data_IF_057086808200
#
_entry.id   IF_057086808200
#
_cell.length_a   1.000
_cell.length_b   1.000
_cell.length_c   1.000
_cell.angle_alpha   90.00
_cell.angle_beta   90.00
_cell.angle_gamma   90.00
#
_symmetry.space_group_name_H-M   'P 1'
#
loop_
_entity.id
_entity.type
_entity.pdbx_description
1 polymer ?
#
# COMPACT_ATOMS: atom_id res chain seq x y z
N UNK A 1 -23.48 31.09 -11.83
CA UNK A 1 -22.22 31.48 -10.84
C UNK A 1 -22.18 31.70 -9.35
N UNK A 2 -23.13 31.02 -8.93
CA UNK A 2 -23.37 31.47 -7.49
C UNK A 2 -22.30 30.51 -6.39
N UNK A 3 -23.13 28.97 -6.39
CA UNK A 3 -22.71 28.32 -5.41
C UNK A 3 -21.11 27.66 -5.56
N UNK A 4 -20.87 27.92 -6.75
CA UNK A 4 -19.18 26.73 -6.15
C UNK A 4 -18.30 28.23 -5.74
N UNK A 5 -18.88 29.55 -6.05
CA UNK A 5 -17.44 30.82 -5.27
C UNK A 5 -17.92 31.01 -4.09
N UNK A 6 -19.41 30.43 -3.60
CA UNK A 6 -19.62 30.29 -1.87
C UNK A 6 -19.01 29.60 -1.40
N UNK A 7 -19.19 28.27 -1.97
CA UNK A 7 -17.74 26.88 -1.15
C UNK A 7 -16.49 27.20 -1.62
N UNK A 8 -15.82 27.95 -2.51
CA UNK A 8 -14.70 27.83 -2.41
C UNK A 8 -13.99 28.96 -1.22
N UNK A 9 -14.98 30.10 -0.96
CA UNK A 9 -14.46 31.18 -0.38
C UNK A 9 -14.45 30.44 1.47
N UNK A 10 -16.03 29.91 1.60
CA UNK A 10 -15.82 29.46 3.13
C UNK A 10 -14.90 28.21 3.42
N UNK A 11 -13.96 28.26 4.07
CA UNK A 11 -13.07 27.01 4.69
C UNK A 11 -13.84 26.08 5.40
N UNK A 12 -15.15 25.94 6.48
CA UNK A 12 -15.85 24.88 6.60
C UNK A 12 -16.39 24.44 5.94
N UNK A 13 -17.13 25.08 4.74
CA UNK A 13 -18.12 24.40 3.87
C UNK A 13 -17.29 23.53 3.02
N UNK A 14 -16.09 24.20 2.16
CA UNK A 14 -15.02 23.89 1.65
C UNK A 14 -14.97 21.95 1.96
N UNK A 15 -14.47 22.39 3.36
CA UNK A 15 -13.86 20.74 3.99
C UNK A 15 -14.53 19.71 4.59
N UNK A 16 -16.24 20.56 4.22
CA UNK A 16 -17.35 19.44 4.35
C UNK A 16 -17.04 18.71 2.72
N UNK A 17 -17.29 19.69 1.86
CA UNK A 17 -17.45 19.64 0.24
C UNK A 17 -16.25 18.20 0.37
N UNK A 18 -14.84 18.84 0.06
CA UNK A 18 -13.76 17.91 0.14
C UNK A 18 -13.85 16.31 0.82
N UNK A 19 -14.41 16.60 1.97
CA UNK A 19 -14.65 15.28 2.72
C UNK A 19 -15.70 14.14 1.89
N UNK A 20 -16.91 14.93 1.31
CA UNK A 20 -17.56 14.23 0.50
C UNK A 20 -17.33 13.96 -1.37
N UNK A 21 -16.23 14.49 -1.82
CA UNK A 21 -15.72 14.03 -2.57
C UNK A 21 -14.69 13.21 -2.55
N UNK A 22 -13.90 12.96 -1.39
CA UNK A 22 -13.12 11.92 -1.28
C UNK A 22 -13.99 10.99 -0.97
N UNK A 23 -14.72 10.68 -0.60
CA UNK A 23 -15.69 9.27 -0.53
C UNK A 23 -16.62 9.30 -1.82
N UNK A 24 -16.75 9.44 -2.55
CA UNK A 24 -16.39 9.49 -3.84
C UNK A 24 -16.09 8.79 -4.86
N UNK A 25 -14.80 9.22 -4.35
CA UNK A 25 -13.41 8.98 -5.27
C UNK A 25 -12.98 10.17 -6.46
N UNK A 26 -12.03 9.72 -6.92
CA UNK A 26 -11.68 10.66 -8.33
C UNK A 26 -11.40 9.76 -9.26
N UNK A 27 -11.77 10.50 -10.35
CA UNK A 27 -11.73 10.12 -11.45
C UNK A 27 -10.37 10.59 -12.41
N UNK A 28 -9.51 11.82 -11.98
CA UNK A 28 -9.00 12.33 -12.81
C UNK A 28 -7.91 13.14 -11.65
N UNK A 29 -6.71 13.03 -11.65
CA UNK A 29 -5.75 13.98 -11.29
C UNK A 29 -5.98 15.18 -10.61
N UNK A 30 -6.87 15.92 -11.54
CA UNK A 30 -6.60 17.84 -11.48
C UNK A 30 -7.73 18.03 -10.30
N UNK A 31 -9.04 17.69 -10.21
CA UNK A 31 -9.62 17.95 -9.02
C UNK A 31 -8.47 17.70 -7.97
N UNK A 32 -8.21 17.21 -7.35
CA UNK A 32 -7.34 16.71 -6.09
C UNK A 32 -6.28 17.05 -5.88
N UNK A 33 -5.74 17.91 -6.97
CA UNK A 33 -4.63 18.78 -7.57
C UNK A 33 -5.00 20.71 -6.79
N UNK A 34 -5.89 20.49 -7.46
CA UNK A 34 -6.66 22.08 -7.67
C UNK A 34 -6.95 22.16 -5.35
N UNK A 35 -7.68 21.13 -5.59
CA UNK A 35 -8.13 21.21 -3.70
C UNK A 35 -7.27 21.35 -2.92
N UNK A 36 -6.03 20.43 -2.98
CA UNK A 36 -4.63 20.50 -2.50
C UNK A 36 -4.54 21.98 -2.72
N UNK A 37 -4.47 22.68 -3.16
CA UNK A 37 -3.68 23.86 -3.53
C UNK A 37 -4.56 24.71 -3.28
N UNK A 38 -6.08 24.96 -2.58
CA UNK A 38 -7.10 25.48 -2.35
C UNK A 38 -6.91 25.13 -0.33
N UNK A 39 -6.43 24.35 -0.36
CA UNK A 39 -6.71 24.01 1.05
C UNK A 39 -5.29 24.33 2.01
N UNK A 40 -4.37 24.45 0.77
CA UNK A 40 -3.28 25.13 1.51
C UNK A 40 -3.27 26.98 1.41
N UNK A 41 -3.85 27.48 0.92
CA UNK A 41 -4.05 28.92 0.94
C UNK A 41 -5.17 29.39 2.10
N UNK A 42 -5.96 28.38 2.94
CA UNK A 42 -6.68 28.83 3.57
C UNK A 42 -5.98 29.24 4.91
N UNK A 43 -6.41 30.29 5.52
CA UNK A 43 -5.86 30.79 6.63
C UNK A 43 -7.17 30.76 7.74
N UNK A 44 -7.29 30.45 8.91
CA UNK A 44 -6.11 29.43 9.22
C UNK A 44 -6.04 28.08 8.46
N UNK A 45 -5.07 27.20 8.09
CA UNK A 45 -5.07 26.04 7.88
C UNK A 45 -5.69 24.70 7.98
N UNK A 46 -5.94 24.17 7.13
CA UNK A 46 -7.21 22.97 7.62
C UNK A 46 -5.92 22.21 7.71
N UNK A 47 -6.52 21.65 9.38
CA UNK A 47 -5.59 20.05 10.08
C UNK A 47 -4.88 19.10 8.77
N UNK A 48 -4.45 18.48 9.29
CA UNK A 48 -3.68 17.26 8.39
C UNK A 48 -4.70 15.69 8.01
N UNK A 49 -5.79 15.88 9.05
CA UNK A 49 -6.44 14.84 8.73
C UNK A 49 -7.55 15.10 7.15
N UNK A 50 -7.87 16.47 7.05
CA UNK A 50 -8.42 16.48 5.78
C UNK A 50 -7.37 16.02 4.54
N UNK A 51 -5.94 16.48 4.54
CA UNK A 51 -5.13 16.40 3.72
C UNK A 51 -5.46 14.79 3.54
N UNK A 52 -4.84 14.32 4.54
CA UNK A 52 -4.84 12.60 4.74
C UNK A 52 -6.20 12.17 4.09
N UNK A 53 -6.97 12.54 3.95
CA UNK A 53 -8.37 11.99 3.11
C UNK A 53 -7.74 12.47 2.01
N UNK A 54 -8.03 13.68 0.93
CA UNK A 54 -7.85 13.78 0.07
C UNK A 54 -6.46 12.91 -0.72
N UNK A 55 -5.31 12.92 0.11
CA UNK A 55 -4.22 11.63 -0.72
C UNK A 55 -4.43 10.04 -0.59
N UNK A 56 -5.24 9.64 0.39
CA UNK A 56 -5.86 8.67 0.63
C UNK A 56 -6.65 8.10 -0.48
N UNK A 57 -7.62 8.88 -1.16
CA UNK A 57 -8.29 9.28 -2.61
C UNK A 57 -7.55 9.26 -3.58
N UNK A 58 -6.66 9.98 -3.52
CA UNK A 58 -5.39 10.27 -4.45
C UNK A 58 -5.00 9.02 -4.98
N UNK A 59 -4.30 7.74 -4.28
CA UNK A 59 -3.97 7.01 -4.14
C UNK A 59 -4.94 5.98 -4.92
N UNK A 60 -6.42 5.96 -4.64
CA UNK A 60 -6.97 5.26 -4.97
C UNK A 60 -7.65 5.33 -6.69
N UNK A 61 -6.87 6.46 -7.25
CA UNK A 61 -7.49 6.89 -8.76
C UNK A 61 -6.89 5.94 -9.34
N UNK A 62 -8.01 5.52 -10.60
CA UNK A 62 -7.66 4.79 -11.85
C UNK A 62 -7.52 5.16 -13.17
N UNK A 63 -6.48 4.85 -13.53
CA UNK A 63 -5.87 3.41 -13.69
C UNK A 63 -4.69 3.76 -13.38
N UNK A 64 -4.03 4.65 -13.01
CA UNK A 64 -2.69 5.01 -12.80
C UNK A 64 -2.98 6.07 -11.54
N UNK A 65 -2.82 5.62 -9.64
CA UNK A 65 -2.68 6.77 -8.90
C UNK A 65 -1.24 7.70 -8.96
N UNK A 66 -1.71 9.07 -8.65
CA UNK A 66 -0.30 9.61 -8.84
C UNK A 66 0.60 10.10 -7.09
N UNK A 67 1.19 8.64 -7.40
CA UNK A 67 1.83 8.65 -5.99
C UNK A 67 2.93 9.14 -5.46
N UNK A 68 3.78 9.39 -7.11
CA UNK A 68 4.71 10.70 -6.67
C UNK A 68 4.04 12.15 -6.35
N UNK A 69 2.47 12.68 -6.67
CA UNK A 69 2.37 13.92 -6.88
C UNK A 69 2.17 14.13 -4.85
N UNK A 70 1.74 12.88 -4.34
CA UNK A 70 0.98 12.55 -2.87
C UNK A 70 2.53 12.67 -2.56
N UNK A 71 3.39 11.78 -2.51
CA UNK A 71 4.48 12.06 -1.52
C UNK A 71 5.11 13.52 -1.69
N UNK A 72 5.46 14.26 -2.72
CA UNK A 72 5.28 15.32 -2.83
C UNK A 72 4.69 16.55 -2.41
N UNK A 73 3.22 16.38 -2.17
CA UNK A 73 2.51 17.38 -1.34
C UNK A 73 2.69 16.82 0.53
N UNK A 74 2.97 15.56 0.43
CA UNK A 74 3.22 15.32 2.06
C UNK A 74 4.32 15.95 2.53
N UNK A 75 5.58 15.95 1.90
CA UNK A 75 6.72 16.81 1.78
C UNK A 75 6.56 18.31 1.73
N UNK A 76 5.70 18.52 1.12
CA UNK A 76 5.37 20.46 1.10
C UNK A 76 4.39 20.75 2.41
N UNK A 77 3.88 19.98 2.85
CA UNK A 77 2.93 20.38 4.09
C UNK A 77 3.97 19.84 5.59
N UNK A 78 4.92 19.09 5.44
CA UNK A 78 6.00 18.87 6.19
C UNK A 78 7.16 20.15 6.54
N UNK A 79 7.12 20.70 5.64
CA UNK A 79 8.43 21.94 5.18
C UNK A 79 7.32 23.04 5.63
N UNK A 80 5.99 22.78 5.13
CA UNK A 80 5.23 23.88 5.34
C UNK A 80 5.22 24.36 7.04
N UNK A 81 5.08 23.44 7.54
CA UNK A 81 4.87 22.98 9.60
C UNK A 81 4.09 22.14 9.88
N UNK A 82 3.34 21.93 8.66
CA UNK A 82 2.33 20.79 9.01
C UNK A 82 2.86 19.57 9.33
N UNK A 83 3.26 18.86 10.89
CA UNK A 83 3.44 17.60 11.11
C UNK A 83 2.55 16.78 10.80
N UNK A 84 3.05 15.77 10.22
CA UNK A 84 2.60 14.77 9.75
C UNK A 84 2.34 13.73 11.03
N UNK A 85 0.72 12.47 10.60
CA UNK A 85 0.76 12.06 11.94
C UNK A 85 0.47 10.39 11.78
N UNK A 86 0.11 9.63 12.38
CA UNK A 86 0.49 7.74 12.17
C UNK A 86 0.02 7.25 10.58
N UNK A 87 -1.21 8.15 10.13
CA UNK A 87 -1.95 8.00 9.11
C UNK A 87 -1.37 8.29 7.69
N UNK A 88 -0.74 9.85 7.86
CA UNK A 88 0.23 10.48 6.62
C UNK A 88 1.20 9.91 6.81
N UNK A 89 1.83 8.82 7.69
CA UNK A 89 3.37 8.35 7.36
C UNK A 89 2.59 7.11 7.10
N UNK A 90 1.59 6.12 7.21
CA UNK A 90 0.71 5.10 6.40
C UNK A 90 1.08 5.50 5.13
N UNK A 91 0.51 6.21 4.72
CA UNK A 91 -0.02 6.86 3.18
C UNK A 91 1.40 7.02 2.47
N UNK A 92 2.51 7.75 2.93
CA UNK A 92 3.41 7.63 2.05
C UNK A 92 4.56 6.46 2.46
N UNK A 93 4.13 5.52 3.50
CA UNK A 93 5.25 4.46 3.39
C UNK A 93 4.39 3.57 1.64
N UNK A 94 2.75 3.83 1.51
CA UNK A 94 2.15 2.91 1.12
C UNK A 94 2.71 3.25 -0.85
N UNK A 95 2.25 5.03 -0.87
CA UNK A 95 3.03 5.26 -2.27
C UNK A 95 4.77 5.13 -2.23
N UNK A 96 5.21 4.69 -1.66
CA UNK A 96 6.61 4.65 -1.91
C UNK A 96 7.33 2.95 -1.93
N UNK A 97 6.44 2.07 -1.27
CA UNK A 97 6.31 0.78 -1.58
C UNK A 97 5.55 0.26 -2.83
N UNK A 98 4.26 0.89 -3.66
CA UNK A 98 3.70 0.64 -4.72
C UNK A 98 4.81 1.51 -6.08
N UNK A 99 5.47 2.93 -5.66
CA UNK A 99 6.68 3.07 -6.31
C UNK A 99 7.90 2.09 -6.85
N UNK A 100 7.88 0.96 -5.80
CA UNK A 100 8.79 0.07 -5.74
C UNK A 100 10.40 0.66 -5.06
N UNK A 101 9.98 1.77 -4.34
CA UNK A 101 11.23 2.29 -3.85
C UNK A 101 10.91 2.11 -2.01
N UNK A 102 10.91 0.81 -1.52
CA UNK A 102 10.70 0.32 -0.50
C UNK A 102 11.81 0.90 0.45
N UNK A 103 12.83 1.61 0.07
CA UNK A 103 13.65 1.68 1.09
C UNK A 103 13.71 3.19 1.71
N UNK A 104 12.60 3.54 0.98
CA UNK A 104 12.54 5.13 1.45
C UNK A 104 11.10 4.84 2.20
N UNK A 105 10.47 3.91 2.12
CA UNK A 105 9.49 3.56 3.26
C UNK A 105 10.01 2.68 4.77
N UNK A 106 11.26 1.91 4.38
CA UNK A 106 11.92 2.05 5.49
C UNK A 106 12.72 3.08 6.21
N UNK A 107 12.68 4.21 5.33
CA UNK A 107 13.68 5.44 6.11
C UNK A 107 12.15 6.13 7.06
N UNK A 108 10.92 6.17 6.66
CA UNK A 108 9.93 6.89 7.00
C UNK A 108 9.71 5.79 9.13
N UNK A 109 10.25 4.68 8.35
CA UNK A 109 9.70 4.07 9.71
C UNK A 109 11.06 4.27 11.12
N UNK A 110 12.06 4.17 9.93
CA UNK A 110 13.23 4.69 10.66
C UNK A 110 13.07 5.98 11.82
N UNK A 111 12.73 6.91 10.87
CA UNK A 111 12.18 8.28 11.70
C UNK A 111 11.45 8.38 12.78
N UNK A 112 10.46 7.37 12.51
CA UNK A 112 9.12 7.42 13.24
C UNK A 112 9.37 6.51 14.76
N UNK A 113 10.41 5.38 14.28
CA UNK A 113 10.99 4.76 15.76
C UNK A 113 12.24 6.18 16.68
N UNK A 114 13.20 6.38 15.73
CA UNK A 114 13.82 7.66 16.49
C UNK A 114 13.53 8.79 17.02
N UNK A 115 11.96 9.09 16.58
CA UNK A 115 11.42 10.18 17.35
C UNK A 115 10.90 9.45 18.53
N UNK A 116 10.51 8.11 19.08
CA UNK A 116 10.01 7.37 20.14
C UNK A 116 8.49 6.91 19.80
N UNK A 117 8.10 6.66 18.46
CA UNK A 117 6.90 6.58 18.28
C UNK A 117 6.91 4.98 17.75
N UNK A 118 6.16 3.67 18.12
CA UNK A 118 6.12 2.68 18.14
C UNK A 118 5.48 2.45 16.80
N UNK A 119 6.07 1.62 15.81
CA UNK A 119 5.57 0.62 14.56
C UNK A 119 4.19 0.59 14.86
N UNK A 120 3.47 0.81 14.20
CA UNK A 120 1.74 0.27 13.85
C UNK A 120 2.33 -0.69 13.04
N UNK A 121 1.27 -1.88 13.09
CA UNK A 121 0.51 -2.76 12.37
C UNK A 121 0.22 -2.49 10.75
N UNK A 122 -0.16 -1.77 10.92
CA UNK A 122 -0.60 -1.03 9.28
C UNK A 122 0.73 -0.77 8.64
N UNK A 123 1.62 -0.05 9.19
CA UNK A 123 2.76 0.69 8.20
C UNK A 123 3.62 -0.86 8.26
N UNK A 124 3.99 -1.93 9.26
CA UNK A 124 4.14 -2.57 9.00
C UNK A 124 3.77 -4.39 7.84
N UNK A 125 2.38 -4.16 7.71
CA UNK A 125 1.64 -4.35 6.76
C UNK A 125 2.15 -3.80 5.41
N UNK A 126 2.02 -2.88 5.20
CA UNK A 126 2.38 -2.27 4.52
C UNK A 126 3.99 -2.26 3.86
N UNK A 127 4.42 -2.09 4.61
CA UNK A 127 6.07 -2.56 3.88
C UNK A 127 6.57 -4.18 3.67
N UNK A 128 5.49 -5.10 4.37
CA UNK A 128 5.81 -6.39 4.05
C UNK A 128 5.21 -6.59 2.41
N UNK A 129 4.11 -5.90 2.10
CA UNK A 129 3.28 -5.90 0.89
C UNK A 129 4.28 -5.56 0.13
N UNK A 130 5.60 -4.02 0.38
CA UNK A 130 6.06 -3.40 -0.75
C UNK A 130 6.96 -4.22 -1.24
N UNK A 131 7.71 -5.21 0.18
CA UNK A 131 8.60 -5.94 -0.09
C UNK A 131 8.39 -7.16 -1.20
N UNK A 132 7.04 -7.88 -0.93
CA UNK A 132 6.94 -8.91 -1.97
C UNK A 132 6.27 -8.09 -3.32
N UNK A 133 6.08 -7.66 -3.57
CA UNK A 133 5.68 -6.91 -4.85
C UNK A 133 6.91 -6.63 -5.51
N UNK A 134 8.02 -5.96 -4.66
CA UNK A 134 9.19 -5.75 -5.58
C UNK A 134 10.10 -6.74 -5.15
N UNK A 135 9.74 -8.08 -5.35
CA UNK A 135 10.37 -9.41 -5.26
C UNK A 135 11.57 -9.26 -4.36
N UNK A 136 11.61 -8.61 -3.15
CA UNK A 136 12.02 -9.27 -1.91
C UNK A 136 11.64 -9.91 -0.94
N UNK A 137 11.10 -10.91 -1.48
CA UNK A 137 10.45 -12.42 -0.29
C UNK A 137 11.04 -12.40 0.85
N UNK A 138 12.44 -12.67 0.32
CA UNK A 138 13.48 -13.16 1.74
C UNK A 138 13.69 -11.93 2.84
N UNK A 139 13.44 -10.92 2.37
CA UNK A 139 13.45 -9.79 3.82
C UNK A 139 12.37 -9.48 4.39
N UNK A 140 11.16 -9.85 3.67
CA UNK A 140 9.66 -9.94 3.85
C UNK A 140 10.03 -10.89 4.98
N UNK A 141 9.91 -12.15 5.19
CA UNK A 141 10.29 -13.29 5.72
C UNK A 141 10.77 -12.64 7.05
N UNK A 142 11.86 -12.18 6.98
CA UNK A 142 12.99 -11.90 8.04
C UNK A 142 12.18 -10.68 8.59
N UNK A 143 11.68 -9.58 8.10
CA UNK A 143 10.53 -8.68 8.92
C UNK A 143 9.68 -8.81 9.13
N UNK A 144 8.62 -9.85 9.24
CA UNK A 144 8.11 -10.94 10.07
C UNK A 144 8.11 -11.65 10.99
N UNK A 145 9.22 -11.87 10.94
CA UNK A 145 10.03 -12.63 12.41
C UNK A 145 10.36 -11.84 13.05
N UNK A 146 11.28 -10.71 13.13
CA UNK A 146 11.36 -9.50 13.74
C UNK A 146 10.26 -9.03 14.34
N UNK A 147 9.02 -8.80 13.79
CA UNK A 147 7.82 -7.93 14.15
C UNK A 147 7.40 -8.90 15.10
N UNK A 148 6.99 -10.11 14.87
CA UNK A 148 6.59 -10.73 15.75
C UNK A 148 7.29 -11.45 17.18
N UNK A 149 8.93 -11.35 16.93
CA UNK A 149 9.87 -11.21 18.17
C UNK A 149 9.81 -9.63 19.00
N UNK A 150 9.08 -9.05 18.26
CA UNK A 150 8.95 -7.49 19.27
C UNK A 150 7.42 -7.71 19.74
N UNK A 151 6.92 -8.26 19.68
CA UNK A 151 5.29 -8.77 20.49
C UNK A 151 4.40 -7.79 19.62
N UNK A 152 4.65 -7.53 18.39
CA UNK A 152 3.24 -6.97 17.35
C UNK A 152 2.71 -7.85 17.17
N UNK A 153 1.47 -7.82 16.88
CA UNK A 153 0.73 -9.15 15.72
C UNK A 153 0.61 -8.45 14.55
N UNK A 154 0.54 -9.43 13.85
CA UNK A 154 0.58 -9.01 12.44
C UNK A 154 -1.42 -9.93 12.57
N UNK A 155 -1.39 -9.07 11.54
CA UNK A 155 -2.93 -9.43 11.16
C UNK A 155 -3.30 -10.51 10.06
N UNK A 156 -4.39 -11.41 9.42
CA UNK A 156 -4.77 -11.88 8.63
C UNK A 156 -4.43 -11.39 7.23
N UNK A 157 -4.43 -10.36 7.20
CA UNK A 157 -4.03 -9.61 6.17
C UNK A 157 -2.77 -9.63 5.25
N UNK A 158 -1.88 -9.36 6.84
CA UNK A 158 -0.23 -9.68 6.55
C UNK A 158 0.28 -11.26 5.92
N UNK A 159 -0.51 -12.12 7.28
CA UNK A 159 -0.08 -13.34 6.35
C UNK A 159 -0.64 -13.86 5.23
N UNK A 160 -1.59 -12.90 4.55
CA UNK A 160 -2.66 -13.57 3.57
C UNK A 160 -1.63 -12.92 2.37
N UNK A 161 -1.00 -11.96 2.15
CA UNK A 161 0.38 -11.12 1.52
C UNK A 161 1.19 -12.24 1.30
N UNK A 162 1.42 -12.88 2.69
CA UNK A 162 2.78 -13.47 2.81
C UNK A 162 2.74 -14.88 2.04
N UNK A 163 1.87 -15.56 2.23
CA UNK A 163 1.23 -16.66 1.74
C UNK A 163 1.13 -16.57 0.00
N UNK A 164 0.47 -15.89 -0.35
CA UNK A 164 0.72 -15.21 -1.83
C UNK A 164 1.91 -14.80 -2.25
N UNK A 165 2.62 -14.01 -1.69
CA UNK A 165 4.19 -14.02 -2.06
C UNK A 165 5.03 -15.12 -1.91
N UNK A 166 4.69 -16.49 -1.42
CA UNK A 166 5.83 -17.56 -0.91
C UNK A 166 5.19 -18.52 -2.27
N UNK A 167 4.28 -18.51 -2.36
CA UNK A 167 3.09 -19.18 -3.49
C UNK A 167 3.57 -18.94 -4.87
N UNK A 168 3.61 -17.41 -5.01
CA UNK A 168 4.25 -17.46 -6.53
C UNK A 168 5.83 -17.15 -6.41
N UNK A 169 6.31 -17.60 -5.68
CA UNK A 169 7.79 -17.42 -5.88
C UNK A 169 7.98 -19.16 -5.83
N UNK A 170 6.97 -20.36 -5.37
CA UNK A 170 7.11 -21.19 -5.44
C UNK A 170 7.97 -22.27 -4.20
N UNK A 171 7.83 -21.22 -3.30
CA UNK A 171 8.35 -21.64 -1.77
C UNK A 171 7.37 -21.95 -1.37
N UNK A 172 7.48 -23.52 -1.42
CA UNK A 172 6.05 -24.18 -0.95
C UNK A 172 6.74 -24.80 0.49
N UNK A 173 7.38 -25.11 0.64
CA UNK A 173 8.71 -24.87 1.95
C UNK A 173 8.43 -23.79 3.21
N UNK A 174 8.61 -22.74 2.65
CA UNK A 174 8.71 -21.44 2.98
C UNK A 174 6.89 -21.80 4.09
N UNK A 175 6.04 -21.87 2.75
CA UNK A 175 4.92 -21.57 2.78
C UNK A 175 4.06 -22.50 4.08
N UNK A 176 4.82 -23.78 4.54
CA UNK A 176 3.81 -24.51 5.32
C UNK A 176 4.52 -24.09 6.20
N UNK A 177 6.21 -23.65 6.44
CA UNK A 177 6.84 -22.95 7.76
C UNK A 177 6.23 -22.07 8.27
N UNK A 178 5.81 -21.22 7.66
CA UNK A 178 4.55 -20.01 7.94
C UNK A 178 3.04 -20.79 8.57
N UNK A 179 2.52 -21.51 7.91
CA UNK A 179 1.64 -21.98 8.75
C UNK A 179 1.63 -22.89 9.63
N UNK A 180 2.68 -23.41 9.92
CA UNK A 180 3.22 -24.11 11.42
C UNK A 180 3.23 -23.03 12.44
N UNK A 181 4.34 -22.09 11.62
CA UNK A 181 4.21 -20.56 12.68
C UNK A 181 2.94 -19.73 13.52
N UNK A 182 2.09 -19.80 12.14
CA UNK A 182 0.76 -19.37 12.71
C UNK A 182 -0.31 -20.00 13.23
N UNK A 183 -0.44 -21.11 13.07
CA UNK A 183 -1.02 -21.89 14.25
C UNK A 183 -0.10 -21.95 15.56
N UNK A 184 0.91 -22.10 15.75
CA UNK A 184 1.50 -22.00 17.02
C UNK A 184 1.32 -20.80 17.68
N UNK A 185 1.78 -19.46 17.19
CA UNK A 185 1.90 -18.36 17.72
C UNK A 185 1.02 -17.20 17.27
N UNK A 186 0.41 -17.26 16.55
CA UNK A 186 -0.69 -16.26 15.89
C UNK A 186 -2.23 -16.19 17.09
N UNK A 187 -2.64 -15.67 17.55
CA UNK A 187 -3.81 -15.45 18.12
C UNK A 187 -5.14 -16.01 17.77
N UNK A 188 -5.25 -15.88 16.19
CA UNK A 188 -6.30 -16.34 15.52
C UNK A 188 -5.86 -17.44 14.38
N UNK A 189 -6.32 -18.07 13.98
CA UNK A 189 -6.83 -19.57 12.80
C UNK A 189 -6.37 -18.93 11.40
N UNK A 190 -5.50 -20.36 10.38
CA UNK A 190 -5.75 -19.64 8.96
C UNK A 190 -6.97 -19.95 8.65
N UNK A 191 -7.85 -19.20 7.74
CA UNK A 191 -9.15 -18.82 7.08
C UNK A 191 -9.02 -19.83 5.84
N UNK A 192 -10.15 -19.80 5.13
CA UNK A 192 -10.36 -20.97 3.94
C UNK A 192 -9.27 -20.10 2.58
N UNK A 193 -8.86 -18.76 2.56
CA UNK A 193 -8.48 -17.93 1.93
C UNK A 193 -6.87 -18.50 1.88
N UNK A 194 -6.65 -18.88 3.13
CA UNK A 194 -4.74 -19.01 3.43
C UNK A 194 -5.02 -20.90 2.70
N UNK A 195 -5.90 -21.31 3.18
CA UNK A 195 -5.90 -23.34 2.83
C UNK A 195 -6.04 -23.15 1.57
N UNK A 196 -6.67 -22.90 0.52
CA UNK A 196 -6.79 -22.35 -0.74
C UNK A 196 -5.73 -22.06 -1.73
N UNK A 197 -4.96 -21.07 -1.46
CA UNK A 197 -4.12 -20.56 -1.63
C UNK A 197 -2.92 -21.20 -1.37
N UNK A 198 -3.06 -22.13 -0.31
CA UNK A 198 -1.79 -22.99 -0.14
C UNK A 198 -2.06 -24.49 -1.25
N UNK A 199 -3.33 -24.70 -1.16
CA UNK A 199 -3.71 -26.01 -2.03
C UNK A 199 -3.64 -25.90 -3.10
N UNK A 200 -3.93 -24.59 -4.07
CA UNK A 200 -3.76 -24.14 -5.41
C UNK A 200 -2.06 -24.03 -5.47
N UNK A 201 -1.24 -23.84 -4.72
CA UNK A 201 0.36 -24.01 -4.65
C UNK A 201 0.79 -24.88 -4.77
N UNK A 202 0.43 -26.02 -3.79
CA UNK A 202 1.24 -27.12 -3.49
C UNK A 202 0.55 -28.54 -4.47
N UNK A 203 -0.81 -28.21 -4.94
CA UNK A 203 -1.90 -29.08 -6.26
C UNK A 203 -1.47 -28.07 -7.57
N UNK A 204 -0.77 -27.84 -8.41
CA UNK A 204 -1.52 -27.23 -9.64
C UNK A 204 -1.82 -27.90 -10.28
N UNK A 205 -3.65 -27.99 -10.18
CA UNK A 205 -4.26 -28.78 -10.56
C UNK A 205 -4.04 -28.74 -12.41
N UNK A 206 -3.91 -29.97 -13.06
CA UNK A 206 -3.99 -30.09 -14.51
C UNK A 206 -5.05 -29.27 -15.19
N UNK A 207 -4.72 -27.52 -15.00
CA UNK A 207 -6.02 -27.03 -15.69
C UNK A 207 -5.37 -26.18 -16.78
N UNK A 208 -5.75 -27.05 -17.94
CA UNK A 208 -5.81 -26.93 -19.58
C UNK A 208 -4.29 -25.37 -19.49
N UNK A 209 -3.17 -26.81 -20.54
CA UNK A 209 -2.54 -26.52 -21.80
C UNK A 209 -4.19 -25.87 -22.63
N UNK A 210 -3.74 -25.01 -23.71
CA UNK A 210 -2.66 -24.59 -24.39
C UNK A 210 -1.90 -22.90 -24.18
N UNK A 211 -0.77 -22.21 -23.94
CA UNK A 211 -0.80 -21.26 -24.78
C UNK A 211 0.10 -21.32 -25.36
N UNK A 212 -0.34 -21.44 -26.87
CA UNK A 212 0.30 -21.13 -28.25
C UNK A 212 1.80 -20.92 -28.16
N UNK A 213 2.32 -21.95 -28.97
CA UNK A 213 3.48 -22.15 -29.70
C UNK A 213 2.98 -21.21 -31.07
N UNK A 214 4.13 -19.93 -31.08
CA UNK A 214 3.55 -18.81 -31.90
C UNK A 214 4.70 -19.48 -33.12
N UNK A 215 3.87 -19.71 -34.12
CA UNK A 215 4.30 -20.68 -35.31
C UNK A 215 6.10 -20.02 -35.83
N UNK A 216 6.90 -20.83 -36.07
CA UNK A 216 8.39 -20.78 -36.71
C UNK A 216 8.03 -21.81 -37.87
N UNK A 217 7.37 -21.65 -38.92
CA UNK A 217 7.66 -22.11 -40.26
C UNK A 217 9.05 -21.39 -40.75
N UNK A 218 10.29 -21.75 -40.58
CA UNK A 218 11.48 -21.47 -41.25
C UNK A 218 12.32 -22.17 -40.68
N UNK A 219 12.75 -22.83 -41.48
CA UNK A 219 14.07 -23.44 -42.46
C UNK A 219 14.20 -24.76 -42.14
N UNK A 220 13.69 -25.72 -43.82
CA UNK A 220 14.15 -27.00 -44.57
C UNK A 220 15.42 -26.30 -45.79
N UNK A 221 16.58 -26.13 -45.31
CA UNK A 221 17.27 -25.72 -46.52
C UNK A 221 18.62 -26.98 -46.26
N UNK A 222 19.09 -27.36 -47.29
CA UNK A 222 20.71 -28.19 -46.44
C UNK A 222 19.90 -29.14 -45.43
N UNK A 223 20.37 -30.64 -45.87
CA UNK A 223 21.56 -30.67 -46.83
C UNK A 223 20.49 -32.40 -47.24
#
# INVERSE_FOLDING_TARGET
MGLGHLISSNPQLFIGFVREQCKLGFSSVHIPVSIFHQLTSFRPRPCIIVFNQLFAAMCKIRPHPPLYTVVNFCNHLELSGLRPDCHSVGILANCYCRLGRVDFAFTILGKRLKLGYPPDVVIITTLLNGLIVSDKLHHAVRLLDRVVKLGLQPNLITYGAMFKGLCRNGDNAGALRLLRNMESKAPFKPNVVIYSTLIDSLCPAVASSPRSFQGDESQGYFA
#
